data_IF_253184039195
#
_entry.id   IF_253184039195
#
_cell.length_a   1.000
_cell.length_b   1.000
_cell.length_c   1.000
_cell.angle_alpha   90.00
_cell.angle_beta   90.00
_cell.angle_gamma   90.00
#
_symmetry.space_group_name_H-M   'P 1'
#
loop_
_entity.id
_entity.type
_entity.pdbx_description
1 polymer ?
#
# COMPACT_ATOMS: atom_id res chain seq x y z
N UNK A 1 66.09 -29.45 -12.08
CA UNK A 1 64.45 -29.05 -12.52
C UNK A 1 64.20 -27.76 -12.21
N UNK A 2 64.10 -26.82 -13.42
CA UNK A 2 63.92 -25.35 -13.25
C UNK A 2 62.62 -25.19 -12.87
N UNK A 3 62.53 -24.40 -11.69
CA UNK A 3 60.80 -24.34 -11.69
C UNK A 3 60.88 -22.71 -12.19
N UNK A 4 59.56 -22.73 -13.27
CA UNK A 4 59.20 -21.56 -14.07
C UNK A 4 58.25 -21.14 -12.98
N UNK A 5 58.16 -19.50 -12.78
CA UNK A 5 57.75 -18.92 -12.63
C UNK A 5 56.32 -18.59 -13.38
N UNK A 6 55.30 -18.57 -13.37
CA UNK A 6 54.30 -18.22 -13.79
C UNK A 6 53.45 -16.51 -13.31
N UNK A 7 53.05 -15.76 -14.21
CA UNK A 7 52.92 -14.39 -14.02
C UNK A 7 51.45 -13.92 -13.27
N UNK A 8 51.57 -13.28 -12.32
CA UNK A 8 50.95 -12.31 -11.60
C UNK A 8 49.17 -11.86 -12.48
N UNK A 9 48.18 -12.38 -12.01
CA UNK A 9 47.02 -11.83 -13.17
C UNK A 9 47.01 -10.27 -12.06
N UNK A 10 46.69 -9.19 -12.54
CA UNK A 10 46.30 -8.24 -12.09
C UNK A 10 44.62 -8.81 -12.06
N UNK A 11 44.10 -7.83 -10.92
CA UNK A 11 42.55 -8.15 -10.72
C UNK A 11 41.95 -7.23 -11.23
N UNK A 12 41.19 -7.04 -11.61
CA UNK A 12 40.06 -6.55 -12.72
C UNK A 12 39.13 -5.97 -11.58
N UNK A 13 39.31 -4.26 -11.72
CA UNK A 13 38.19 -3.54 -10.53
C UNK A 13 36.81 -3.91 -11.16
N UNK A 14 36.09 -4.23 -9.77
CA UNK A 14 35.16 -4.47 -9.97
C UNK A 14 33.95 -3.17 -9.96
N UNK A 15 33.48 -2.66 -11.28
CA UNK A 15 32.86 -1.25 -10.78
C UNK A 15 31.57 -1.22 -10.19
N UNK A 16 31.46 -0.92 -9.08
CA UNK A 16 30.39 -0.84 -8.28
C UNK A 16 29.50 -0.05 -9.32
N UNK A 17 27.91 -0.38 -9.41
CA UNK A 17 27.20 0.28 -10.09
C UNK A 17 26.73 1.04 -9.01
N UNK A 18 26.65 2.34 -8.88
CA UNK A 18 25.56 2.91 -7.59
C UNK A 18 24.45 2.84 -8.63
N UNK A 19 23.41 1.53 -7.77
CA UNK A 19 21.94 1.74 -7.50
C UNK A 19 21.54 2.64 -7.00
N UNK A 20 20.94 3.53 -7.79
CA UNK A 20 19.89 4.29 -7.23
C UNK A 20 19.42 3.85 -6.03
N UNK A 21 18.75 5.06 -4.91
CA UNK A 21 18.33 3.88 -4.02
C UNK A 21 16.79 3.72 -4.94
N UNK A 22 16.03 2.69 -4.81
CA UNK A 22 15.00 2.28 -4.85
C UNK A 22 13.76 2.44 -4.07
N UNK A 23 12.83 3.42 -4.91
CA UNK A 23 11.43 3.73 -4.24
C UNK A 23 11.35 2.27 -3.00
N UNK A 24 10.92 2.55 -2.00
CA UNK A 24 10.19 1.32 -1.35
C UNK A 24 8.85 0.88 -2.18
N UNK A 25 8.82 -0.07 -2.56
CA UNK A 25 7.92 -0.53 -3.80
C UNK A 25 6.88 -1.58 -2.33
N UNK A 26 5.58 -1.75 -2.61
CA UNK A 26 4.93 -2.82 -2.08
C UNK A 26 5.86 -4.36 -2.06
N UNK A 27 5.71 -4.98 -1.12
CA UNK A 27 5.92 -6.35 -1.84
C UNK A 27 5.28 -7.00 -3.23
N UNK A 28 6.05 -7.78 -4.23
CA UNK A 28 5.37 -8.55 -5.26
C UNK A 28 4.46 -9.34 -5.13
N UNK A 29 5.11 -10.06 -4.10
CA UNK A 29 4.34 -11.44 -3.69
C UNK A 29 2.67 -11.10 -3.09
N UNK A 30 3.03 -9.80 -2.23
CA UNK A 30 1.73 -8.90 -1.80
C UNK A 30 0.52 -9.07 -2.82
N UNK A 31 0.87 -7.99 -3.41
CA UNK A 31 0.09 -7.23 -4.58
C UNK A 31 -0.38 -8.29 -5.29
N UNK A 32 0.78 -9.57 -6.07
CA UNK A 32 -0.13 -11.02 -6.40
C UNK A 32 -1.36 -11.34 -5.68
N UNK A 33 -1.15 -11.92 -4.24
CA UNK A 33 -2.05 -12.63 -3.71
C UNK A 33 -3.54 -11.97 -3.50
N UNK A 34 -3.07 -10.23 -3.27
CA UNK A 34 -4.65 -9.73 -2.91
C UNK A 34 -4.73 -9.75 -4.34
N UNK A 35 -4.57 -9.51 -5.74
CA UNK A 35 -4.84 -9.50 -7.28
C UNK A 35 -6.09 -10.97 -6.97
N UNK A 36 -5.04 -11.96 -7.42
CA UNK A 36 -5.52 -12.93 -6.93
C UNK A 36 -7.05 -13.70 -6.27
N UNK A 37 -7.08 -13.03 -5.59
CA UNK A 37 -8.01 -13.74 -4.39
C UNK A 37 -8.95 -12.46 -4.85
N UNK A 38 -8.80 -11.31 -5.12
CA UNK A 38 -10.09 -10.61 -6.00
C UNK A 38 -10.62 -11.07 -7.15
N UNK A 39 -9.47 -10.95 -8.06
CA UNK A 39 -10.13 -11.69 -9.42
C UNK A 39 -10.45 -12.71 -10.18
N UNK A 40 -10.46 -13.56 -9.15
CA UNK A 40 -10.75 -15.20 -9.16
C UNK A 40 -10.83 -15.74 -10.67
N UNK A 41 -9.71 -15.81 -11.39
CA UNK A 41 -9.58 -16.46 -12.27
C UNK A 41 -8.07 -16.22 -12.75
N UNK A 42 -7.50 -16.87 -13.75
CA UNK A 42 -5.99 -16.80 -14.26
C UNK A 42 -5.49 -15.51 -15.01
N UNK A 43 -4.62 -15.28 -14.37
CA UNK A 43 -3.91 -14.16 -14.89
C UNK A 43 -2.43 -14.54 -15.75
N UNK A 44 -1.85 -13.90 -16.61
CA UNK A 44 -1.05 -14.06 -17.04
C UNK A 44 -0.01 -13.18 -16.25
N UNK A 45 1.58 -13.80 -16.43
CA UNK A 45 2.19 -12.87 -15.66
C UNK A 45 3.02 -11.96 -16.07
N UNK A 46 2.58 -11.31 -17.29
CA UNK A 46 2.58 -10.09 -17.94
C UNK A 46 1.76 -9.01 -17.40
N UNK A 47 0.21 -9.62 -17.46
CA UNK A 47 -0.58 -8.86 -16.44
C UNK A 47 -0.29 -8.39 -14.98
N UNK A 48 0.26 -9.24 -14.08
CA UNK A 48 1.04 -8.81 -12.74
C UNK A 48 2.28 -7.33 -13.24
N UNK A 49 2.90 -7.61 -13.86
CA UNK A 49 3.83 -6.53 -14.13
C UNK A 49 2.89 -5.38 -14.20
N UNK A 50 1.98 -4.97 -15.02
CA UNK A 50 1.19 -3.86 -15.52
C UNK A 50 0.19 -3.60 -13.91
N UNK A 51 0.28 -4.71 -13.31
CA UNK A 51 -0.83 -4.53 -11.99
C UNK A 51 0.15 -4.26 -10.98
N UNK A 52 1.23 -4.31 -10.68
CA UNK A 52 2.84 -3.66 -9.77
C UNK A 52 3.05 -2.22 -10.11
N UNK A 53 3.53 -2.03 -11.65
CA UNK A 53 3.36 -0.96 -12.11
C UNK A 53 1.73 0.09 -11.60
N UNK A 54 0.49 -0.34 -11.71
CA UNK A 54 -0.90 0.72 -11.48
C UNK A 54 -0.98 0.19 -10.32
N UNK A 55 -0.14 -0.04 -9.20
CA UNK A 55 -0.45 -0.28 -7.59
C UNK A 55 0.97 1.08 -7.23
N UNK A 56 1.95 1.08 -8.02
CA UNK A 56 3.15 2.04 -7.55
C UNK A 56 2.22 3.22 -7.76
N UNK A 57 1.37 3.70 -9.43
CA UNK A 57 0.90 4.76 -9.46
C UNK A 57 -0.07 5.24 -8.66
N UNK A 58 -0.67 4.09 -8.01
CA UNK A 58 -2.06 4.32 -7.26
C UNK A 58 -1.15 4.80 -5.96
N UNK A 59 -0.33 4.66 -5.74
CA UNK A 59 -0.08 5.25 -4.44
C UNK A 59 1.09 6.35 -4.10
N UNK A 60 1.89 6.93 -5.51
CA UNK A 60 1.64 8.14 -5.42
C UNK A 60 0.99 9.10 -5.62
N UNK A 61 0.13 9.01 -6.53
CA UNK A 61 -1.07 9.74 -6.33
C UNK A 61 -1.96 9.81 -4.89
N UNK A 62 -2.39 8.43 -4.51
CA UNK A 62 -3.02 9.20 -3.05
C UNK A 62 -2.05 10.00 -2.20
N UNK A 63 -0.50 9.62 -2.47
CA UNK A 63 0.41 10.60 -1.47
C UNK A 63 -0.20 11.96 -1.74
N UNK A 64 0.02 12.65 -3.20
CA UNK A 64 0.01 13.93 -3.55
C UNK A 64 -1.27 14.43 -3.06
N UNK A 65 -2.54 13.37 -3.20
CA UNK A 65 -3.72 13.62 -2.64
C UNK A 65 -4.25 14.32 -1.49
N UNK A 66 -3.41 13.28 -0.32
CA UNK A 66 -3.27 13.15 1.08
C UNK A 66 -2.52 14.44 1.32
N UNK A 67 -1.48 15.14 0.59
CA UNK A 67 -0.71 16.08 1.04
C UNK A 67 -1.36 17.35 0.98
N UNK A 68 -2.20 17.35 -0.35
CA UNK A 68 -3.15 18.46 -0.87
C UNK A 68 -4.21 18.39 0.20
N UNK A 69 -4.75 17.11 0.85
CA UNK A 69 -5.91 17.82 1.48
C UNK A 69 -5.30 17.94 2.98
N UNK A 70 -4.49 17.37 3.55
CA UNK A 70 -3.45 17.84 5.07
C UNK A 70 -3.19 19.57 5.16
N UNK A 71 -3.01 19.79 3.37
CA UNK A 71 -1.96 21.29 3.20
C UNK A 71 -3.77 22.11 3.24
N UNK A 72 -4.79 21.84 2.82
CA UNK A 72 -5.60 22.42 2.90
C UNK A 72 -6.24 22.65 4.15
N UNK A 73 -6.21 21.96 4.83
CA UNK A 73 -6.18 21.89 6.14
C UNK A 73 -5.31 22.88 7.47
N UNK A 74 -4.52 23.04 6.75
CA UNK A 74 -3.47 23.85 7.49
C UNK A 74 -2.72 23.09 8.18
N UNK A 75 -2.61 21.55 8.02
CA UNK A 75 -1.52 20.65 8.94
C UNK A 75 -0.62 19.81 8.08
N UNK A 76 0.00 19.23 8.91
CA UNK A 76 1.43 18.82 8.23
C UNK A 76 1.36 17.38 8.50
N UNK A 77 0.13 16.60 9.24
CA UNK A 77 -0.38 15.52 9.27
C UNK A 77 -1.24 14.85 8.56
N UNK A 78 -1.65 13.85 8.15
CA UNK A 78 -2.65 13.15 7.66
C UNK A 78 -3.37 12.75 8.62
N UNK A 79 -4.67 12.69 8.60
CA UNK A 79 -5.60 12.66 9.60
C UNK A 79 -6.66 11.98 9.00
N UNK A 80 -7.44 10.64 10.17
CA UNK A 80 -8.40 9.70 9.21
C UNK A 80 -9.29 10.67 8.22
N UNK A 81 -9.90 11.92 9.00
CA UNK A 81 -10.78 12.71 8.21
C UNK A 81 -9.86 12.83 6.35
N UNK A 82 -8.85 12.98 6.32
CA UNK A 82 -8.30 13.36 4.70
C UNK A 82 -8.47 11.77 3.70
N UNK A 83 -8.32 10.47 4.50
CA UNK A 83 -8.17 9.30 4.20
C UNK A 83 -10.15 9.15 3.74
N UNK A 84 -11.02 9.43 5.01
CA UNK A 84 -12.39 9.56 4.72
C UNK A 84 -12.75 10.14 3.48
N UNK A 85 -12.30 11.58 3.57
CA UNK A 85 -12.65 12.39 1.83
C UNK A 85 -11.90 11.63 0.91
N UNK A 86 -11.06 11.05 0.79
CA UNK A 86 -9.98 10.57 -0.38
C UNK A 86 -10.88 9.35 -0.45
N UNK A 87 -11.69 8.79 0.39
CA UNK A 87 -12.15 7.62 -0.24
C UNK A 87 -13.73 7.61 -0.51
N UNK A 88 -14.31 8.83 -0.03
CA UNK A 88 -15.45 9.56 -0.72
C UNK A 88 -15.24 9.82 -2.35
N UNK A 89 -14.42 10.78 -2.10
CA UNK A 89 -13.76 10.81 -4.05
C UNK A 89 -13.84 9.62 -4.34
N UNK A 90 -13.02 8.78 -4.20
CA UNK A 90 -13.02 7.38 -4.89
C UNK A 90 -13.96 6.73 -5.03
N UNK A 91 -15.44 7.14 -4.40
CA UNK A 91 -16.43 6.43 -4.35
C UNK A 91 -16.75 5.05 -4.07
N UNK A 92 -15.60 5.21 -2.89
CA UNK A 92 -15.62 3.61 -2.00
C UNK A 92 -16.42 3.92 -0.66
N UNK A 93 -16.45 5.20 -0.38
CA UNK A 93 -17.75 5.91 1.09
C UNK A 93 -18.21 6.66 0.23
N UNK A 94 -19.66 6.01 0.69
CA UNK A 94 -20.88 6.70 0.61
C UNK A 94 -21.62 6.63 1.68
N UNK A 95 -23.36 6.94 2.01
CA UNK A 95 -24.07 6.90 2.49
C UNK A 95 -24.43 6.08 3.49
N UNK A 96 -24.20 4.95 2.15
CA UNK A 96 -24.92 3.17 2.42
C UNK A 96 -23.56 2.60 3.00
N UNK A 97 -22.66 2.74 2.48
CA UNK A 97 -21.53 2.41 2.76
C UNK A 97 -20.29 3.44 3.41
N UNK A 98 -20.51 3.69 4.68
CA UNK A 98 -19.79 4.20 5.58
C UNK A 98 -17.96 3.45 5.38
N UNK A 99 -16.85 4.27 5.87
CA UNK A 99 -15.82 3.65 6.33
C UNK A 99 -15.25 2.47 7.25
N UNK A 100 -16.47 2.89 8.28
CA UNK A 100 -16.36 1.62 9.46
C UNK A 100 -16.67 0.17 8.76
N UNK A 101 -17.77 0.30 7.86
CA UNK A 101 -18.46 -0.73 7.06
C UNK A 101 -17.01 -1.75 6.22
N UNK A 102 -16.68 -0.84 5.50
CA UNK A 102 -15.07 -0.91 4.83
C UNK A 102 -14.05 -2.09 5.93
N UNK A 103 -14.29 -1.23 6.60
CA UNK A 103 -12.85 -1.29 7.78
C UNK A 103 -13.10 -3.05 7.85
N UNK A 104 -14.73 -3.19 8.74
CA UNK A 104 -15.14 -4.58 8.43
C UNK A 104 -14.94 -5.47 7.80
N UNK A 105 -15.48 -5.06 6.20
CA UNK A 105 -14.94 -6.03 5.69
C UNK A 105 -13.94 -6.33 5.12
N UNK A 106 -13.08 -5.72 4.68
CA UNK A 106 -12.14 -5.67 3.95
C UNK A 106 -10.41 -5.92 5.34
N UNK A 107 -10.72 -5.68 6.52
CA UNK A 107 -9.29 -5.78 7.09
C UNK A 107 -9.56 -6.60 8.04
N UNK A 108 -8.31 -7.67 8.36
CA UNK A 108 -8.66 -8.54 9.76
C UNK A 108 -8.78 -7.99 10.51
N UNK A 109 -8.74 -8.55 11.82
CA UNK A 109 -9.61 -8.48 13.30
C UNK A 109 -9.13 -7.71 14.15
N UNK A 110 -7.58 -8.12 14.05
CA UNK A 110 -6.27 -6.88 14.53
C UNK A 110 -6.32 -5.46 14.56
N UNK A 111 -6.63 -5.36 13.11
CA UNK A 111 -6.35 -3.73 12.70
C UNK A 111 -8.00 -3.62 13.01
N UNK A 112 -8.79 -4.06 12.67
CA UNK A 112 -10.12 -3.71 13.45
C UNK A 112 -10.17 -3.01 14.67
N UNK A 113 -9.95 -3.59 15.27
CA UNK A 113 -9.76 -3.42 17.06
C UNK A 113 -9.28 -2.38 17.25
N UNK A 114 -8.32 -1.92 16.53
CA UNK A 114 -7.54 -0.31 16.90
C UNK A 114 -8.54 0.53 16.01
N UNK A 115 -9.38 0.29 14.80
CA UNK A 115 -9.44 1.71 14.29
C UNK A 115 -10.93 1.88 15.17
N UNK A 116 -11.60 0.61 15.39
CA UNK A 116 -13.11 0.68 15.43
C UNK A 116 -12.97 -0.11 17.08
N UNK A 117 -12.41 0.83 18.45
CA UNK A 117 -12.30 0.56 19.69
C UNK A 117 -13.52 0.20 20.13
N UNK A 118 -14.72 1.03 19.10
CA UNK A 118 -16.26 0.76 20.31
C UNK A 118 -17.47 0.94 18.71
N UNK A 119 -17.95 -0.52 19.13
CA UNK A 119 -19.10 -0.35 18.38
C UNK A 119 -19.68 1.26 17.92
N UNK A 120 -19.87 1.49 16.77
CA UNK A 120 -20.33 2.74 16.13
C UNK A 120 -21.73 2.52 15.40
N UNK A 121 -22.13 1.33 15.51
CA UNK A 121 -23.49 0.97 14.88
C UNK A 121 -24.68 1.86 15.82
N UNK A 122 -25.39 2.57 14.68
CA UNK A 122 -26.41 3.04 15.59
C UNK A 122 -27.19 2.56 16.35
N UNK A 123 -27.24 2.15 17.14
CA UNK A 123 -27.83 1.29 18.56
C UNK A 123 -28.74 2.29 19.15
N UNK A 124 -29.78 2.63 18.96
CA UNK A 124 -30.19 3.93 19.53
C UNK A 124 -30.74 3.07 21.30
N UNK A 125 -29.64 2.97 22.36
CA UNK A 125 -29.94 2.17 23.61
C UNK A 125 -31.25 3.37 23.82
N UNK A 126 -32.43 2.94 24.09
CA UNK A 126 -33.45 3.68 24.91
C UNK A 126 -33.45 2.94 26.44
N UNK A 127 -33.69 3.93 27.30
CA UNK A 127 -33.26 3.46 29.09
C UNK A 127 -34.66 3.02 29.21
N UNK A 128 -35.23 1.97 29.85
CA UNK A 128 -36.55 1.35 29.85
C UNK A 128 -36.53 2.29 31.33
N UNK A 129 -37.23 3.02 31.63
CA UNK A 129 -37.56 3.48 33.44
C UNK A 129 -37.94 2.17 34.07
#
# INVERSE_FOLDING_TARGET
PVQLLQPKTVPKRLKTSQRKPCEPQMPRSLIKEIFRHFVKMPVTRDAFKIVEKCSERYFKQVSDDLEAYARHAGRKTVEVADLEILMRRQGLVTDKMPLNVLIENYLPLEYRKILIPVAVSGNKVIPSK
#
